data_IF_709054851979
#
_entry.id   IF_709054851979
#
_cell.length_a   1.000
_cell.length_b   1.000
_cell.length_c   1.000
_cell.angle_alpha   90.00
_cell.angle_beta   90.00
_cell.angle_gamma   90.00
#
_symmetry.space_group_name_H-M   'P 1'
#
loop_
_entity.id
_entity.type
_entity.pdbx_description
1 polymer ?
#
# COMPACT_ATOMS: atom_id res chain seq x y z
N UNK A 1 -20.06 29.62 18.87
CA UNK A 1 -18.90 29.23 19.78
C UNK A 1 -19.16 27.53 20.64
N UNK A 2 -18.63 26.48 19.62
CA UNK A 2 -18.93 25.46 19.83
C UNK A 2 -17.36 24.70 19.97
N UNK A 3 -16.83 24.23 21.49
CA UNK A 3 -15.74 23.89 21.39
C UNK A 3 -15.50 22.28 21.13
N UNK A 4 -14.60 22.60 20.63
CA UNK A 4 -14.32 21.15 19.65
C UNK A 4 -13.47 20.93 20.70
N UNK A 5 -13.75 19.46 21.46
CA UNK A 5 -12.99 18.94 22.15
C UNK A 5 -12.19 17.87 21.65
N UNK A 6 -10.60 18.58 22.04
CA UNK A 6 -9.46 17.65 21.47
C UNK A 6 -9.49 16.63 21.70
N UNK A 7 -9.29 15.22 21.13
CA UNK A 7 -9.06 13.83 20.86
C UNK A 7 -7.76 13.94 21.19
N UNK A 8 -7.65 13.93 22.40
CA UNK A 8 -6.43 13.29 23.51
C UNK A 8 -6.17 11.64 23.38
N UNK A 9 -5.63 11.15 22.40
CA UNK A 9 -5.84 10.05 22.47
C UNK A 9 -4.85 9.48 22.28
N UNK A 10 -4.43 9.33 23.73
CA UNK A 10 -2.93 8.65 24.18
C UNK A 10 -2.85 7.57 24.43
N UNK A 11 -3.43 6.61 22.88
CA UNK A 11 -3.19 5.05 23.25
C UNK A 11 -1.86 4.84 23.03
N UNK A 12 -0.97 4.75 24.15
CA UNK A 12 0.56 4.80 23.77
C UNK A 12 0.28 2.83 22.83
N UNK A 13 0.07 2.53 21.43
CA UNK A 13 0.01 1.11 21.20
C UNK A 13 1.72 1.27 20.60
N UNK A 14 2.07 -0.16 20.66
CA UNK A 14 3.63 -0.40 20.91
C UNK A 14 4.20 0.56 19.45
N UNK A 15 5.22 0.97 20.09
CA UNK A 15 5.78 2.55 19.05
C UNK A 15 6.70 1.41 18.03
N UNK A 16 5.58 1.59 16.73
CA UNK A 16 6.22 1.22 15.08
C UNK A 16 7.95 1.34 15.55
N UNK A 17 8.83 0.58 15.08
CA UNK A 17 10.25 0.39 14.41
C UNK A 17 10.60 1.52 13.73
N UNK A 18 9.85 2.08 12.81
CA UNK A 18 9.37 3.02 11.79
C UNK A 18 8.74 4.08 12.05
N UNK A 19 9.38 5.55 11.38
CA UNK A 19 8.53 6.55 11.53
C UNK A 19 6.77 6.20 10.49
N UNK A 20 6.46 7.15 10.62
CA UNK A 20 4.79 7.14 10.05
C UNK A 20 4.90 7.04 8.78
N UNK A 21 5.75 7.92 7.94
CA UNK A 21 6.01 8.20 6.66
C UNK A 21 6.74 6.35 6.06
N UNK A 22 7.59 5.88 6.63
CA UNK A 22 8.03 4.72 6.58
C UNK A 22 6.91 3.98 6.52
N UNK A 23 6.08 3.62 7.56
CA UNK A 23 5.10 2.70 7.52
C UNK A 23 4.17 2.97 6.88
N UNK A 24 4.27 4.21 5.93
CA UNK A 24 3.07 4.31 4.91
C UNK A 24 3.32 3.54 4.19
N UNK A 25 4.54 4.35 3.66
CA UNK A 25 5.36 3.14 2.51
C UNK A 25 5.34 1.69 2.39
N UNK A 26 5.61 1.05 3.52
CA UNK A 26 5.50 -0.43 3.18
C UNK A 26 4.29 -0.93 3.36
N UNK A 27 3.31 -0.29 4.23
CA UNK A 27 1.75 -0.51 4.08
C UNK A 27 1.43 -0.50 2.64
N UNK A 28 1.56 0.82 1.86
CA UNK A 28 1.22 1.21 0.39
C UNK A 28 1.50 -0.16 -0.71
N UNK A 29 2.69 -0.23 -0.12
CA UNK A 29 3.55 -1.73 -0.82
C UNK A 29 3.69 -2.89 -0.75
N UNK A 30 2.69 -3.32 0.46
CA UNK A 30 2.12 -4.44 0.74
C UNK A 30 1.04 -4.49 0.38
N UNK A 31 -0.14 -3.26 -0.29
CA UNK A 31 -1.40 -3.36 -0.89
C UNK A 31 -1.26 -3.49 -2.31
N UNK A 32 -0.26 -2.79 -2.86
CA UNK A 32 -0.19 -3.40 -4.27
C UNK A 32 0.21 -4.75 -4.33
N UNK A 33 1.08 -5.70 -3.70
CA UNK A 33 1.38 -6.89 -3.81
C UNK A 33 0.67 -7.86 -4.07
N UNK A 34 -0.46 -7.68 -2.75
CA UNK A 34 -1.70 -8.11 -2.87
C UNK A 34 -2.62 -7.92 -3.71
N UNK A 35 -3.19 -6.64 -4.15
CA UNK A 35 -3.86 -6.69 -5.11
C UNK A 35 -3.07 -6.88 -6.60
N UNK A 36 -1.61 -7.13 -7.39
CA UNK A 36 -1.35 -7.84 -7.78
C UNK A 36 -1.73 -9.73 -8.13
N UNK A 37 -0.89 -9.94 -7.12
CA UNK A 37 -2.01 -11.37 -6.70
C UNK A 37 -3.05 -11.96 -6.60
N UNK A 38 -3.91 -11.09 -6.37
CA UNK A 38 -5.63 -11.36 -6.88
C UNK A 38 -5.56 -11.01 -8.31
N UNK A 39 -5.16 -9.61 -8.32
CA UNK A 39 -5.77 -9.71 -10.23
C UNK A 39 -5.50 -10.95 -11.39
N UNK A 40 -3.77 -10.79 -10.80
CA UNK A 40 -3.61 -12.51 -11.14
C UNK A 40 -4.03 -13.78 -11.31
N UNK A 41 -4.74 -13.95 -10.22
CA UNK A 41 -6.11 -15.32 -9.72
C UNK A 41 -6.92 -14.99 -10.91
N UNK A 42 -7.50 -13.71 -10.65
CA UNK A 42 -9.15 -13.32 -11.51
C UNK A 42 -8.77 -13.04 -13.43
N UNK A 43 -7.37 -12.92 -13.81
CA UNK A 43 -7.20 -13.28 -14.76
C UNK A 43 -7.14 -14.45 -15.93
N UNK A 44 -6.43 -15.45 -14.32
CA UNK A 44 -6.23 -16.57 -14.85
C UNK A 44 -7.64 -17.68 -15.07
N UNK A 45 -8.64 -16.95 -14.28
CA UNK A 45 -9.78 -17.78 -14.36
C UNK A 45 -10.46 -17.83 -15.62
N UNK A 46 -9.89 -17.30 -16.56
CA UNK A 46 -10.15 -17.13 -17.95
C UNK A 46 -11.55 -16.68 -18.60
N UNK A 47 -12.33 -15.45 -17.86
CA UNK A 47 -13.39 -14.99 -18.53
C UNK A 47 -12.93 -13.77 -19.20
N UNK A 48 -14.33 -13.13 -19.74
CA UNK A 48 -14.21 -12.17 -20.03
C UNK A 48 -13.57 -10.46 -19.63
N UNK A 49 -13.24 -10.32 -18.52
CA UNK A 49 -12.61 -9.51 -17.70
C UNK A 49 -11.26 -9.81 -17.74
N UNK A 50 -10.66 -10.91 -18.10
CA UNK A 50 -9.26 -11.34 -17.62
C UNK A 50 -8.08 -10.42 -18.48
N UNK A 51 -8.45 -9.58 -19.63
CA UNK A 51 -7.77 -9.15 -20.08
C UNK A 51 -8.06 -7.39 -19.00
N UNK A 52 -8.59 -6.82 -18.66
CA UNK A 52 -9.01 -6.11 -17.70
C UNK A 52 -8.26 -6.45 -16.06
N UNK A 53 -8.11 -7.52 -15.61
CA UNK A 53 -7.66 -8.09 -14.41
C UNK A 53 -5.66 -7.68 -14.96
N UNK A 54 -5.60 -8.47 -16.03
CA UNK A 54 -3.70 -8.39 -16.25
C UNK A 54 -3.24 -6.71 -16.60
N UNK A 55 -4.53 -5.93 -17.46
CA UNK A 55 -3.88 -4.16 -17.28
C UNK A 55 -4.13 -4.08 -15.70
N UNK A 56 -4.16 -4.08 -15.18
CA UNK A 56 -5.09 -3.99 -13.52
C UNK A 56 -3.32 -4.21 -12.86
N UNK A 57 -3.02 -5.21 -12.97
CA UNK A 57 -2.11 -6.07 -12.40
C UNK A 57 -0.81 -5.64 -13.40
N UNK A 58 -0.69 -4.86 -13.96
CA UNK A 58 0.39 -4.50 -14.72
C UNK A 58 0.77 -2.44 -14.22
N UNK A 59 -0.14 -2.25 -13.80
CA UNK A 59 -0.44 -0.49 -13.32
C UNK A 59 -0.14 -0.98 -12.45
N UNK A 60 -0.49 -1.94 -10.93
CA UNK A 60 -0.17 -2.12 -9.93
C UNK A 60 1.29 -2.53 -9.66
N UNK A 61 2.09 -3.13 -10.80
CA UNK A 61 3.71 -3.43 -10.47
C UNK A 61 4.46 -2.18 -11.10
N UNK A 62 3.62 -1.69 -11.87
CA UNK A 62 4.66 0.24 -11.63
C UNK A 62 4.41 0.91 -10.65
N UNK A 63 3.41 1.16 -9.29
CA UNK A 63 3.05 1.81 -8.43
C UNK A 63 3.94 0.96 -7.36
N UNK A 64 3.93 -0.35 -7.69
CA UNK A 64 4.88 -0.84 -6.34
C UNK A 64 6.44 -0.64 -6.45
N UNK A 65 6.99 -1.12 -7.92
CA UNK A 65 8.44 -0.46 -8.09
C UNK A 65 8.75 1.27 -7.86
N UNK A 66 7.42 2.15 -8.08
CA UNK A 66 7.66 3.72 -7.55
C UNK A 66 7.93 3.98 -6.01
N UNK A 67 6.93 3.14 -5.15
CA UNK A 67 6.75 2.46 -3.98
C UNK A 67 7.90 2.56 -3.60
N UNK A 68 8.61 1.17 -3.87
CA UNK A 68 9.81 0.37 -3.54
C UNK A 68 10.58 1.42 -3.52
N UNK A 69 10.74 2.44 -5.04
CA UNK A 69 12.51 2.98 -4.91
C UNK A 69 12.68 4.25 -3.97
N UNK A 70 11.09 4.74 -3.53
CA UNK A 70 10.90 6.14 -2.60
C UNK A 70 11.57 4.68 -1.16
N UNK A 71 11.00 4.47 -0.75
CA UNK A 71 11.14 2.96 0.44
C UNK A 71 12.73 3.15 0.16
N UNK A 72 13.49 2.73 -0.37
CA UNK A 72 14.54 2.38 -0.62
C UNK A 72 15.52 3.49 -0.50
N UNK A 73 15.45 4.70 -0.54
CA UNK A 73 15.78 6.35 -0.58
C UNK A 73 15.74 6.57 1.06
N UNK A 74 14.29 6.11 1.62
CA UNK A 74 14.38 6.52 3.21
C UNK A 74 15.53 5.35 3.96
N UNK A 75 15.76 4.29 3.13
CA UNK A 75 16.29 3.09 4.38
C UNK A 75 17.76 3.61 4.25
N UNK A 76 18.17 3.86 3.12
CA UNK A 76 19.70 4.16 3.15
C UNK A 76 20.15 5.22 3.57
N UNK A 77 19.51 6.61 4.22
CA UNK A 77 19.84 7.29 4.77
C UNK A 77 20.94 8.52 3.89
#
# INVERSE_FOLDING_TARGET
>A
MQDTQARTITEAGPASPVDDATYDLLQALTSKLEAIEAYRMYAGDGGDTAALFERLAEDERLHAEQLLDVLRGRLRG
#
